data_IF_884367101029
#
_entry.id   IF_884367101029
#
_cell.length_a   1.000
_cell.length_b   1.000
_cell.length_c   1.000
_cell.angle_alpha   90.00
_cell.angle_beta   90.00
_cell.angle_gamma   90.00
#
_symmetry.space_group_name_H-M   'P 1'
#
loop_
_entity.id
_entity.type
_entity.pdbx_description
1 polymer ?
#
# COMPACT_ATOMS: atom_id res chain seq x y z
N UNK A 1 35.25 -3.86 5.64
CA UNK A 1 34.31 -3.83 4.44
C UNK A 1 33.54 -2.47 4.87
N UNK A 2 33.85 -1.40 3.65
CA UNK A 2 32.55 -0.40 4.20
C UNK A 2 31.36 -0.23 4.17
N UNK A 3 30.30 0.06 4.72
CA UNK A 3 28.93 -0.41 4.47
C UNK A 3 28.46 0.81 3.37
N UNK A 4 28.91 0.76 2.15
CA UNK A 4 28.07 1.83 1.22
C UNK A 4 26.47 1.23 1.35
N UNK A 5 25.98 2.25 1.74
CA UNK A 5 24.62 2.04 1.89
C UNK A 5 23.71 3.17 2.73
N UNK A 6 24.20 3.75 3.70
CA UNK A 6 23.62 4.66 4.22
C UNK A 6 23.92 6.53 4.57
N UNK A 7 24.94 6.34 3.19
CA UNK A 7 25.08 8.07 3.31
C UNK A 7 24.59 9.09 2.32
N UNK A 8 23.50 8.54 1.71
CA UNK A 8 22.48 9.11 0.83
C UNK A 8 20.89 9.64 1.90
N UNK A 9 21.48 9.47 3.17
CA UNK A 9 20.46 11.07 4.06
C UNK A 9 20.64 11.88 3.03
N UNK A 10 19.62 13.00 2.30
CA UNK A 10 19.67 14.21 1.94
C UNK A 10 20.62 15.45 2.13
N UNK A 11 22.22 15.27 1.49
CA UNK A 11 22.89 16.49 1.52
C UNK A 11 22.24 17.83 1.60
N UNK A 12 21.05 17.59 0.69
CA UNK A 12 20.27 18.63 0.20
C UNK A 12 19.03 19.14 1.26
N UNK A 13 18.70 18.61 2.06
CA UNK A 13 17.69 18.49 2.96
C UNK A 13 18.70 18.99 4.32
N UNK A 14 19.17 18.31 4.74
CA UNK A 14 20.93 19.39 5.65
C UNK A 14 21.30 20.60 5.44
N UNK A 15 22.04 20.70 3.80
CA UNK A 15 22.21 22.15 3.44
C UNK A 15 20.42 23.08 3.59
N UNK A 16 20.08 22.81 3.70
CA UNK A 16 18.82 23.68 4.00
C UNK A 16 17.89 23.59 5.35
N UNK A 17 18.89 23.74 6.13
CA UNK A 17 18.94 24.07 7.73
C UNK A 17 17.42 23.48 8.14
N UNK A 18 17.05 22.73 7.60
CA UNK A 18 15.51 21.96 7.76
C UNK A 18 15.29 20.78 8.71
N UNK A 19 14.93 21.28 9.94
CA UNK A 19 15.30 20.29 11.10
C UNK A 19 14.36 19.33 10.76
N UNK A 20 14.02 17.77 10.57
CA UNK A 20 12.72 16.82 10.45
C UNK A 20 12.24 16.95 11.64
N UNK A 21 11.20 17.48 11.92
CA UNK A 21 10.17 16.94 13.67
C UNK A 21 9.54 15.97 13.36
N UNK A 22 9.94 14.44 14.05
CA UNK A 22 9.12 13.46 14.12
C UNK A 22 8.11 13.26 15.43
N UNK A 23 7.23 13.56 14.92
CA UNK A 23 5.65 12.71 16.41
C UNK A 23 5.58 11.33 15.96
N UNK A 24 5.41 10.92 16.87
CA UNK A 24 4.69 9.37 17.06
C UNK A 24 3.13 9.25 18.12
N UNK A 25 2.82 8.70 17.67
CA UNK A 25 1.34 8.80 17.76
C UNK A 25 1.20 7.26 18.52
N UNK A 26 0.48 7.40 19.69
CA UNK A 26 0.30 5.92 20.25
C UNK A 26 -1.14 5.16 19.66
N UNK A 27 -1.16 4.29 19.82
CA UNK A 27 -2.11 3.50 19.50
C UNK A 27 -3.73 4.24 19.52
N UNK A 28 -3.76 5.12 20.69
CA UNK A 28 -5.34 6.04 20.98
C UNK A 28 -5.46 6.82 19.75
N UNK A 29 -3.95 8.09 19.54
CA UNK A 29 -3.84 9.13 18.57
C UNK A 29 -4.06 8.28 17.33
N UNK A 30 -3.54 7.64 17.23
CA UNK A 30 -3.43 6.58 15.22
C UNK A 30 -5.26 6.52 15.62
N UNK A 31 -5.80 5.26 16.32
CA UNK A 31 -7.47 5.01 16.03
C UNK A 31 -8.23 6.26 15.93
N UNK A 32 -7.79 7.82 16.48
CA UNK A 32 -8.47 8.73 16.58
C UNK A 32 -8.24 9.01 14.86
N UNK A 33 -6.92 9.71 14.78
CA UNK A 33 -6.93 9.81 13.34
C UNK A 33 -7.48 9.16 11.80
N UNK A 34 -7.48 8.23 12.45
CA UNK A 34 -8.08 7.14 11.53
C UNK A 34 -9.74 7.50 11.82
N UNK A 35 -10.19 7.51 12.65
CA UNK A 35 -12.19 7.77 12.37
C UNK A 35 -12.06 9.04 11.84
N UNK A 36 -10.79 10.48 12.18
CA UNK A 36 -11.48 11.43 11.87
C UNK A 36 -11.45 11.11 9.95
N UNK A 37 -10.15 10.72 9.91
CA UNK A 37 -10.18 10.56 8.03
C UNK A 37 -11.20 9.92 7.62
N UNK A 38 -11.40 8.55 8.26
CA UNK A 38 -12.95 7.86 7.99
C UNK A 38 -13.82 9.16 7.55
N UNK A 39 -14.35 9.67 8.81
CA UNK A 39 -15.40 10.24 8.94
C UNK A 39 -15.30 11.32 7.73
N UNK A 40 -14.50 12.25 7.49
CA UNK A 40 -13.97 13.52 6.38
C UNK A 40 -14.29 12.31 5.13
N UNK A 41 -13.78 11.69 4.81
CA UNK A 41 -14.37 10.72 3.81
C UNK A 41 -15.69 10.10 3.58
N UNK A 42 -16.44 9.79 4.52
CA UNK A 42 -17.75 9.73 4.44
C UNK A 42 -18.48 11.34 4.07
N UNK A 43 -17.95 12.61 4.71
CA UNK A 43 -18.75 13.43 4.46
C UNK A 43 -18.46 14.12 2.89
N UNK A 44 -17.33 13.94 2.49
CA UNK A 44 -16.43 13.82 0.65
C UNK A 44 -17.31 13.01 -0.25
N UNK A 45 -17.84 11.99 0.37
CA UNK A 45 -17.91 10.72 -0.56
C UNK A 45 -19.71 11.28 -0.94
N UNK A 46 -20.13 11.75 0.60
CA UNK A 46 -21.99 11.68 0.45
C UNK A 46 -21.99 13.35 -0.54
N UNK A 47 -21.25 14.34 -0.26
CA UNK A 47 -21.14 15.36 -0.97
C UNK A 47 -20.88 15.54 -2.33
N UNK A 48 -19.90 14.55 -3.00
CA UNK A 48 -19.11 14.98 -4.13
C UNK A 48 -19.43 13.46 -5.31
N UNK A 49 -20.82 13.80 -5.97
CA UNK A 49 -21.43 12.74 -7.13
C UNK A 49 -20.11 12.07 -8.02
N UNK A 50 -18.78 12.58 -8.29
CA UNK A 50 -18.16 11.58 -8.88
C UNK A 50 -17.52 10.66 -8.09
N UNK A 51 -17.17 10.73 -6.94
CA UNK A 51 -16.68 9.91 -5.99
C UNK A 51 -17.93 8.33 -5.50
N UNK A 52 -18.85 9.28 -5.56
CA UNK A 52 -20.18 8.55 -5.66
C UNK A 52 -20.60 7.50 -6.48
N UNK A 53 -20.66 7.98 -8.11
CA UNK A 53 -20.85 7.36 -9.20
C UNK A 53 -19.46 6.45 -9.17
N UNK A 54 -18.38 6.72 -8.94
CA UNK A 54 -17.36 5.32 -9.14
C UNK A 54 -17.25 4.48 -7.59
N UNK A 55 -17.80 4.54 -7.28
CA UNK A 55 -18.04 3.98 -5.70
C UNK A 55 -16.51 4.11 -4.67
N UNK A 56 -15.91 5.22 -4.91
CA UNK A 56 -14.57 5.60 -3.85
C UNK A 56 -15.20 5.12 -2.57
N UNK A 57 -14.22 3.92 -1.98
CA UNK A 57 -14.54 3.80 -0.77
C UNK A 57 -14.22 4.92 0.22
N UNK A 58 -15.26 5.62 0.85
CA UNK A 58 -14.86 6.67 1.98
C UNK A 58 -13.52 6.14 3.38
N UNK A 59 -13.01 5.28 3.24
CA UNK A 59 -11.25 5.48 3.82
C UNK A 59 -10.52 6.11 2.94
N UNK A 60 -10.71 5.52 1.43
CA UNK A 60 -9.93 5.98 0.56
C UNK A 60 -9.83 7.71 0.08
N UNK A 61 -10.39 8.19 -0.22
CA UNK A 61 -11.29 9.39 -0.32
C UNK A 61 -10.38 10.00 1.00
N UNK A 62 -10.68 9.82 1.90
CA UNK A 62 -10.63 10.32 3.08
C UNK A 62 -8.57 10.09 3.32
N UNK A 63 -8.38 9.17 3.25
CA UNK A 63 -6.89 9.06 3.26
C UNK A 63 -6.17 9.66 2.36
N UNK A 64 -6.76 9.82 1.21
CA UNK A 64 -5.92 10.98 -0.09
C UNK A 64 -6.11 12.42 0.46
N UNK A 65 -7.14 12.80 1.18
CA UNK A 65 -6.83 14.31 1.69
C UNK A 65 -6.57 14.30 2.82
N UNK A 66 -5.86 13.35 3.90
CA UNK A 66 -4.72 13.02 5.05
C UNK A 66 -3.71 13.25 4.38
N UNK A 67 -3.04 12.63 3.27
CA UNK A 67 -1.99 12.33 2.27
C UNK A 67 -1.75 13.58 2.21
N UNK A 68 -2.49 14.30 1.47
CA UNK A 68 -2.61 15.40 0.73
C UNK A 68 -2.16 16.86 2.14
N UNK A 69 -2.48 16.76 3.06
CA UNK A 69 -2.30 17.40 3.98
C UNK A 69 -0.98 17.22 5.20
N UNK A 70 -0.93 16.25 5.20
CA UNK A 70 0.59 15.76 5.49
C UNK A 70 1.54 16.11 4.40
N UNK A 71 1.62 15.40 3.31
CA UNK A 71 2.64 16.08 2.20
C UNK A 71 2.84 17.33 2.51
N UNK A 72 1.81 18.20 2.77
CA UNK A 72 1.95 20.27 2.45
C UNK A 72 2.64 20.24 3.95
N UNK A 73 2.20 19.79 4.84
CA UNK A 73 2.89 19.80 6.13
C UNK A 73 4.38 19.48 6.24
N UNK A 74 4.74 18.32 5.59
CA UNK A 74 5.86 17.66 5.68
C UNK A 74 6.98 18.71 4.74
N UNK A 75 6.42 19.24 3.78
CA UNK A 75 6.86 20.57 2.95
C UNK A 75 7.39 21.80 3.60
N UNK A 76 5.96 22.51 4.30
CA UNK A 76 6.01 23.70 4.74
C UNK A 76 7.31 23.47 6.03
N UNK A 77 7.14 22.55 7.37
CA UNK A 77 7.68 23.11 8.48
C UNK A 77 8.22 21.80 8.78
N UNK A 78 8.44 20.83 7.95
CA UNK A 78 9.72 19.43 7.87
C UNK A 78 9.07 18.50 9.01
N UNK A 79 7.30 18.56 9.21
CA UNK A 79 7.16 17.55 10.29
C UNK A 79 6.52 16.68 9.82
N UNK A 80 6.89 15.16 10.51
CA UNK A 80 6.32 13.82 9.68
C UNK A 80 5.82 13.29 11.68
N UNK A 81 4.80 12.46 10.65
CA UNK A 81 3.97 11.96 11.54
C UNK A 81 4.49 10.14 11.70
N UNK A 82 4.45 9.47 12.41
CA UNK A 82 4.56 8.29 12.59
C UNK A 82 2.99 7.53 13.36
N UNK A 83 2.62 6.96 12.51
CA UNK A 83 1.36 6.31 13.07
C UNK A 83 1.62 4.98 13.43
N UNK A 84 1.10 4.20 14.92
CA UNK A 84 1.44 2.40 15.09
C UNK A 84 1.23 1.81 13.70
N UNK A 85 2.23 0.84 13.42
CA UNK A 85 2.09 0.04 12.43
C UNK A 85 1.58 -1.30 12.88
N UNK A 86 1.94 -1.99 14.44
CA UNK A 86 0.48 -3.05 15.05
C UNK A 86 -0.48 -2.84 14.54
N UNK A 87 -1.16 -1.34 14.63
CA UNK A 87 -2.69 -1.73 14.19
C UNK A 87 -2.96 -1.34 13.12
N UNK A 88 -2.26 -1.34 12.32
CA UNK A 88 -2.29 -0.94 10.98
C UNK A 88 -2.32 -2.86 10.56
N UNK A 89 -1.52 -3.19 10.67
CA UNK A 89 -1.41 -4.82 10.70
C UNK A 89 -2.46 -5.70 11.55
N UNK A 90 -2.76 -5.62 12.30
CA UNK A 90 -4.19 -5.97 12.86
C UNK A 90 -5.61 -5.93 12.14
N UNK A 91 -5.75 -4.50 11.79
CA UNK A 91 -6.56 -4.19 11.00
C UNK A 91 -7.01 -4.67 9.59
N UNK A 92 -5.04 -5.03 8.64
CA UNK A 92 -5.29 -5.90 7.43
C UNK A 92 -5.63 -6.94 8.38
N UNK A 93 -5.36 -7.95 9.18
CA UNK A 93 -5.13 -9.23 9.49
C UNK A 93 -6.87 -9.03 9.71
N UNK A 94 -7.49 -8.68 10.13
CA UNK A 94 -9.07 -8.34 10.63
C UNK A 94 -9.97 -8.52 9.14
N UNK A 95 -9.50 -7.09 8.15
CA UNK A 95 -9.72 -7.23 7.06
C UNK A 95 -10.27 -8.76 6.14
N UNK A 96 -8.73 -9.38 6.55
CA UNK A 96 -8.87 -10.29 5.27
C UNK A 96 -9.83 -11.41 6.01
N UNK A 97 -9.39 -11.49 6.98
CA UNK A 97 -10.21 -12.58 7.95
C UNK A 97 -11.61 -12.25 7.46
N UNK A 98 -11.88 -11.18 7.73
CA UNK A 98 -13.29 -10.93 7.72
C UNK A 98 -14.03 -11.27 6.07
N UNK A 99 -13.16 -10.48 5.03
CA UNK A 99 -13.31 -11.25 3.72
C UNK A 99 -13.38 -12.97 3.34
N UNK A 100 -12.73 -13.99 4.23
CA UNK A 100 -12.10 -15.01 4.00
C UNK A 100 -13.29 -15.98 5.17
N UNK A 101 -14.00 -15.03 5.77
CA UNK A 101 -15.17 -15.85 7.08
C UNK A 101 -16.20 -15.28 6.13
N UNK A 102 -16.32 -14.38 5.43
CA UNK A 102 -17.82 -13.69 4.67
C UNK A 102 -18.22 -14.40 3.44
N UNK A 103 -16.93 -15.01 2.69
CA UNK A 103 -17.15 -15.96 1.70
C UNK A 103 -17.71 -17.25 1.81
N UNK A 104 -19.08 -17.20 1.14
CA UNK A 104 -20.20 -18.15 1.49
C UNK A 104 -19.59 -19.36 -0.26
N UNK A 105 -19.20 -20.29 0.75
CA UNK A 105 -18.84 -21.69 -0.04
C UNK A 105 -19.46 -21.88 -0.71
N UNK A 106 -20.80 -21.62 -0.29
CA UNK A 106 -22.15 -22.43 -1.00
C UNK A 106 -22.45 -21.72 -2.66
N UNK A 107 -22.18 -20.44 -2.53
CA UNK A 107 -22.39 -19.72 -3.48
C UNK A 107 -21.46 -19.36 -4.60
N UNK A 108 -20.12 -19.95 -3.81
CA UNK A 108 -18.69 -20.35 -4.38
C UNK A 108 -19.16 -21.75 -5.42
N UNK A 109 -19.52 -22.62 -4.85
CA UNK A 109 -19.49 -23.58 -5.56
C UNK A 109 -21.15 -23.72 -6.52
N UNK A 110 -21.98 -23.30 -6.21
CA UNK A 110 -23.24 -22.61 -7.14
C UNK A 110 -22.91 -21.96 -8.43
N UNK A 111 -21.92 -20.88 -8.35
CA UNK A 111 -20.98 -20.60 -9.41
C UNK A 111 -20.42 -21.00 -10.65
N UNK A 112 -20.00 -22.28 -10.11
CA UNK A 112 -19.92 -23.97 -10.74
C UNK A 112 -18.91 -23.25 -12.28
N UNK A 113 -19.05 -23.82 -13.82
CA UNK A 113 -18.59 -23.58 -14.57
C UNK A 113 -18.05 -21.83 -14.81
N UNK A 114 -19.61 -21.10 -14.95
CA UNK A 114 -19.27 -19.32 -15.22
C UNK A 114 -18.44 -19.04 -14.28
N UNK A 115 -17.96 -19.75 -12.92
CA UNK A 115 -16.76 -18.93 -11.87
C UNK A 115 -15.70 -19.66 -12.69
N UNK A 116 -15.22 -20.74 -13.11
CA UNK A 116 -13.88 -21.04 -13.66
C UNK A 116 -13.43 -20.44 -14.84
N UNK A 117 -14.80 -20.45 -15.55
CA UNK A 117 -14.42 -19.52 -16.94
C UNK A 117 -14.03 -18.10 -16.51
N UNK A 118 -14.70 -17.05 -15.71
CA UNK A 118 -14.27 -15.76 -15.02
C UNK A 118 -12.59 -16.41 -14.80
N UNK A 119 -12.49 -16.92 -13.78
CA UNK A 119 -11.30 -16.97 -13.24
C UNK A 119 -10.09 -16.69 -14.09
N UNK A 120 -10.55 -17.81 -15.00
CA UNK A 120 -9.15 -18.09 -16.05
C UNK A 120 -9.26 -17.25 -17.26
N UNK A 121 -10.48 -16.16 -17.50
CA UNK A 121 -10.34 -15.23 -17.98
C UNK A 121 -9.35 -13.75 -16.87
N UNK A 122 -10.07 -13.77 -15.88
CA UNK A 122 -8.99 -12.51 -15.32
C UNK A 122 -7.78 -13.50 -15.36
N UNK A 123 -7.42 -14.54 -15.19
CA UNK A 123 -5.75 -14.92 -15.45
C UNK A 123 -4.97 -14.94 -16.44
N UNK A 124 -5.86 -14.83 -17.56
CA UNK A 124 -5.53 -14.37 -18.84
C UNK A 124 -5.05 -12.57 -19.02
N UNK A 125 -6.15 -11.74 -18.21
CA UNK A 125 -6.07 -10.55 -18.86
C UNK A 125 -4.76 -10.37 -17.19
N UNK A 126 -4.36 -10.77 -16.50
CA UNK A 126 -3.01 -10.62 -15.63
C UNK A 126 -1.71 -11.10 -16.32
N UNK A 127 -2.09 -11.98 -17.08
CA UNK A 127 -0.94 -12.35 -18.10
C UNK A 127 -0.24 -10.78 -19.06
N UNK A 128 -1.92 -10.62 -19.81
CA UNK A 128 -2.00 -9.49 -20.72
C UNK A 128 -1.25 -7.99 -19.97
N UNK A 129 -1.74 -7.98 -19.08
CA UNK A 129 -1.70 -6.54 -18.12
C UNK A 129 -0.21 -6.62 -17.65
N UNK A 130 0.52 -7.80 -17.27
CA UNK A 130 2.28 -7.92 -17.36
C UNK A 130 3.05 -7.68 -18.26
N UNK A 131 2.90 -8.13 -19.80
CA UNK A 131 3.35 -8.13 -20.53
C UNK A 131 3.26 -7.15 -21.15
N UNK A 132 1.75 -5.77 -21.01
CA UNK A 132 1.94 -4.23 -21.41
C UNK A 132 2.46 -3.78 -20.62
N UNK A 133 2.49 -4.10 -19.13
CA UNK A 133 3.35 -3.18 -18.09
C UNK A 133 4.86 -3.30 -18.17
N UNK A 134 5.19 -4.65 -18.37
CA UNK A 134 6.95 -4.84 -18.56
C UNK A 134 7.28 -4.23 -19.96
N UNK A 135 6.45 -4.24 -21.11
CA UNK A 135 6.63 -3.51 -22.40
C UNK A 135 6.70 -2.61 -22.47
N UNK A 136 5.75 -1.64 -21.95
CA UNK A 136 5.66 -0.10 -22.06
C UNK A 136 6.98 0.36 -20.62
N UNK A 137 7.47 -0.59 -19.97
CA UNK A 137 8.62 0.17 -18.81
C UNK A 137 9.90 -0.30 -19.62
N UNK A 138 10.30 -1.06 -20.50
CA UNK A 138 11.30 -1.28 -21.26
C UNK A 138 11.44 -0.36 -22.58
N UNK A 139 10.07 0.41 -23.36
CA UNK A 139 10.36 1.19 -24.15
C UNK A 139 10.58 2.67 -23.61
N UNK A 140 10.10 2.84 -22.25
CA UNK A 140 10.62 4.04 -21.40
C UNK A 140 12.31 3.86 -20.79
N UNK A 141 12.85 2.99 -20.81
CA UNK A 141 14.10 2.87 -20.48
C UNK A 141 13.94 1.98 -18.91
N UNK A 142 12.55 1.97 -18.57
CA UNK A 142 12.58 1.57 -17.09
C UNK A 142 12.77 0.20 -16.83
N UNK A 143 12.71 -0.38 -15.27
CA UNK A 143 13.22 -1.50 -15.13
C UNK A 143 11.59 -2.22 -15.54
N UNK A 144 11.92 -3.31 -15.56
CA UNK A 144 10.56 -4.19 -15.77
C UNK A 144 9.58 -4.10 -14.55
N UNK A 145 10.25 -4.47 -13.75
CA UNK A 145 9.74 -4.41 -12.74
C UNK A 145 8.78 -3.19 -11.74
N UNK A 146 9.05 -2.12 -12.70
CA UNK A 146 8.03 -1.28 -12.19
C UNK A 146 7.00 -1.48 -13.03
N UNK A 147 7.07 -1.70 -13.94
CA UNK A 147 5.64 -2.44 -14.96
C UNK A 147 4.99 -3.32 -14.75
N UNK A 148 5.64 -4.22 -13.28
CA UNK A 148 4.60 -5.25 -12.67
C UNK A 148 3.68 -4.67 -11.74
N UNK A 149 4.66 -4.21 -11.09
CA UNK A 149 4.48 -3.11 -9.94
C UNK A 149 3.00 -2.42 -10.55
N UNK A 150 2.82 -1.42 -11.22
CA UNK A 150 1.95 -0.52 -12.12
C UNK A 150 0.99 -1.46 -12.21
N UNK A 151 1.06 -2.19 -13.12
CA UNK A 151 0.58 -3.67 -13.59
C UNK A 151 -0.22 -4.46 -12.80
N UNK A 152 -0.16 -5.71 -12.93
CA UNK A 152 -0.69 -6.44 -12.02
C UNK A 152 -1.01 -6.47 -10.52
N UNK A 153 0.24 -6.14 -9.77
CA UNK A 153 0.16 -6.36 -8.54
C UNK A 153 -0.81 -5.18 -8.12
N UNK A 154 -0.42 -3.87 -8.24
CA UNK A 154 -1.85 -3.20 -7.97
C UNK A 154 -3.43 -3.45 -8.15
N UNK A 155 -3.78 -4.29 -9.23
CA UNK A 155 -4.73 -4.68 -9.16
C UNK A 155 -5.48 -5.69 -8.98
N UNK A 156 -4.35 -7.02 -8.52
CA UNK A 156 -4.97 -8.11 -7.60
C UNK A 156 -4.69 -8.25 -6.22
N UNK A 157 -4.09 -7.38 -5.71
CA UNK A 157 -3.27 -6.47 -4.32
C UNK A 157 -2.09 -6.76 -3.97
N UNK A 158 -1.37 -5.49 -2.97
CA UNK A 158 0.04 -5.59 -2.86
C UNK A 158 0.35 -6.50 -1.99
N UNK A 159 -0.31 -7.83 -1.36
CA UNK A 159 0.05 -8.73 -0.13
C UNK A 159 0.93 -9.35 -0.25
N UNK A 160 1.02 -9.86 -1.63
CA UNK A 160 1.99 -10.73 -2.34
C UNK A 160 3.53 -10.14 -1.71
N UNK A 161 3.65 -8.71 -1.89
CA UNK A 161 5.12 -8.17 -1.85
C UNK A 161 5.33 -8.14 -0.68
N UNK A 162 4.38 -7.65 0.15
CA UNK A 162 4.72 -7.25 2.08
C UNK A 162 5.51 -8.45 2.53
N UNK A 163 4.73 -9.79 2.23
CA UNK A 163 5.36 -10.93 2.65
C UNK A 163 6.46 -11.53 1.82
N UNK A 164 6.97 -11.25 0.65
CA UNK A 164 7.86 -11.42 0.24
C UNK A 164 9.13 -10.81 0.87
N UNK A 165 8.95 -9.62 1.10
CA UNK A 165 9.93 -8.48 1.54
C UNK A 165 10.12 -8.68 2.73
N UNK A 166 9.47 -9.12 3.75
CA UNK A 166 9.70 -9.65 5.34
C UNK A 166 10.36 -10.88 5.27
N UNK A 167 9.84 -11.87 4.33
CA UNK A 167 10.77 -13.15 4.22
C UNK A 167 11.67 -13.29 3.81
N UNK A 168 12.13 -12.40 2.73
CA UNK A 168 13.58 -11.87 2.37
C UNK A 168 14.52 -10.64 3.25
N UNK A 169 14.08 -10.12 4.35
CA UNK A 169 14.62 -9.14 4.96
C UNK A 169 14.99 -10.40 6.14
N UNK A 170 14.16 -11.12 6.85
CA UNK A 170 14.26 -12.40 7.87
C UNK A 170 15.33 -12.95 7.53
N UNK A 171 15.15 -13.93 6.34
CA UNK A 171 16.41 -14.72 5.60
C UNK A 171 17.90 -13.72 5.33
N UNK A 172 18.00 -12.80 5.14
CA UNK A 172 19.04 -12.30 4.87
C UNK A 172 19.67 -11.85 6.20
N UNK A 173 19.08 -11.49 7.42
CA UNK A 173 19.03 -11.62 8.77
C UNK A 173 19.65 -12.84 9.16
N UNK A 174 18.95 -13.93 9.24
CA UNK A 174 19.32 -14.96 9.52
C UNK A 174 21.25 -15.56 9.12
N UNK A 175 21.35 -15.72 7.77
CA UNK A 175 22.54 -15.29 7.50
C UNK A 175 23.63 -14.86 7.67
N UNK A 176 23.65 -13.35 8.42
CA UNK A 176 24.49 -12.64 9.25
C UNK A 176 24.67 -13.15 10.41
N UNK A 177 23.90 -14.13 11.15
CA UNK A 177 24.45 -14.70 12.98
C UNK A 177 24.99 -15.89 12.37
N UNK A 178 25.39 -16.61 11.62
CA UNK A 178 26.01 -17.67 11.32
C UNK A 178 27.84 -17.32 11.26
N UNK A 179 28.55 -18.14 12.12
CA UNK A 179 29.87 -17.50 11.62
C UNK A 179 30.71 -18.64 10.61
N UNK A 180 31.76 -17.76 10.27
CA UNK A 180 32.15 -18.86 9.01
C UNK A 180 33.02 -19.44 9.63
#
# INVERSE_FOLDING_TARGET
MIPQGGFKKNIFEILRGKTIMEWEFNSYYTLIAATLVLLIGKVLVNKVKFLRDFNIPEPVAGGLIAAIVLFALHQAYGVSFKFEKPLQDAFMLIFFTSIGLSADFSRLKAGGLPLVIFTAVVGAFIIVQNFVGVGLAKVLGLDPLIGLITGSITLTADTVRQVHGDLTLKTNSAWSVLPG
#
